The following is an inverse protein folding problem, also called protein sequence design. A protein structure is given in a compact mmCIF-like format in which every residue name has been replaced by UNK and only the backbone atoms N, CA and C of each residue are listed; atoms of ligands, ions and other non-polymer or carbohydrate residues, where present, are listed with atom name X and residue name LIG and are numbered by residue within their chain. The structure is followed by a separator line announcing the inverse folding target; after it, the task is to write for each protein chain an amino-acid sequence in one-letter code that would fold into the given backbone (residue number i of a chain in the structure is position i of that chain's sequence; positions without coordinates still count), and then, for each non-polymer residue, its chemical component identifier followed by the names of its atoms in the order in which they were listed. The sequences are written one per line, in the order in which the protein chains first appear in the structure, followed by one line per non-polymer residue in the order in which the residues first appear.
data_IF_194904373975
#
_entry.id   IF_194904373975
#
_cell.length_a   1.000
_cell.length_b   1.000
_cell.length_c   1.000
_cell.angle_alpha   90.00
_cell.angle_beta   90.00
_cell.angle_gamma   90.00
#
_symmetry.space_group_name_H-M   'P 1'
#
loop_
_entity.id
_entity.type
_entity.pdbx_description
1 polymer ?
#
# COMPACT_ATOMS: atom_id res chain seq x y z
N UNK A 1 -22.15 7.63 -14.12
CA UNK A 1 -21.39 6.59 -13.11
C UNK A 1 -20.26 6.49 -12.44
N UNK A 2 -20.36 7.74 -11.65
CA UNK A 2 -19.67 7.67 -10.10
C UNK A 2 -19.84 6.88 -8.72
N UNK A 3 -19.67 6.04 -8.79
CA UNK A 3 -19.43 5.22 -7.31
C UNK A 3 -19.22 6.11 -6.25
N UNK A 4 -19.95 6.25 -5.26
CA UNK A 4 -19.57 6.62 -4.29
C UNK A 4 -18.76 6.40 -3.53
N UNK A 5 -17.30 6.27 -3.61
CA UNK A 5 -16.67 4.99 -2.50
C UNK A 5 -16.36 6.14 -1.42
N UNK A 6 -17.36 4.95 -0.30
CA UNK A 6 -17.08 5.26 0.77
C UNK A 6 -15.76 4.74 1.56
N UNK A 7 -14.99 5.31 1.38
CA UNK A 7 -13.38 5.45 3.03
C UNK A 7 -12.68 4.31 2.84
N UNK A 8 -13.10 2.92 2.00
CA UNK A 8 -12.54 2.02 2.49
C UNK A 8 -12.13 1.07 1.53
N UNK A 9 -11.86 1.70 0.26
CA UNK A 9 -10.95 0.36 -0.91
C UNK A 9 -9.82 0.96 -1.10
N UNK A 10 -8.67 0.22 -1.21
CA UNK A 10 -7.70 0.23 -1.37
C UNK A 10 -7.55 0.01 -3.41
N UNK A 11 -6.72 0.16 -3.84
CA UNK A 11 -6.16 0.13 -5.07
C UNK A 11 -5.13 -1.02 -5.04
N UNK A 12 -4.56 -1.28 -4.16
CA UNK A 12 -3.22 -2.29 -4.25
C UNK A 12 -3.21 -2.83 -2.86
N UNK A 13 -2.95 -3.78 -2.22
CA UNK A 13 -2.44 -3.74 -0.88
C UNK A 13 -0.92 -5.00 -0.96
N UNK A 14 -0.01 -4.15 -0.69
CA UNK A 14 1.22 -4.72 -0.74
C UNK A 14 1.60 -5.82 0.92
N UNK A 15 2.05 -7.05 1.04
CA UNK A 15 2.31 -7.56 2.16
C UNK A 15 3.51 -7.74 2.33
N UNK A 16 4.06 -7.19 3.20
CA UNK A 16 5.88 -7.50 3.76
C UNK A 16 6.40 -5.70 3.28
N UNK A 17 6.51 -5.14 4.72
CA UNK A 17 7.27 -3.93 4.54
C UNK A 17 9.10 -4.16 4.57
N UNK A 18 9.49 -5.35 3.65
CA UNK A 18 10.62 -4.90 3.63
C UNK A 18 11.81 -4.20 2.05
N UNK A 19 12.69 -4.38 2.06
CA UNK A 19 13.55 -3.34 1.02
C UNK A 19 12.72 -3.42 -0.07
N UNK A 20 12.17 -4.41 -0.51
CA UNK A 20 11.04 -4.83 -1.75
C UNK A 20 9.45 -4.25 -1.43
N UNK A 21 8.97 -4.34 -0.83
CA UNK A 21 7.44 -3.63 -0.09
C UNK A 21 7.07 -2.28 0.43
N UNK A 22 8.56 -1.88 0.74
CA UNK A 22 8.30 -0.48 1.19
C UNK A 22 8.23 0.43 0.07
N UNK A 23 9.35 0.50 -1.30
CA UNK A 23 9.42 0.52 -2.27
C UNK A 23 8.68 0.79 -3.53
N UNK A 24 7.83 -0.74 -3.05
CA UNK A 24 6.84 -0.45 -3.92
C UNK A 24 5.44 -0.05 -3.56
N UNK A 25 5.18 -0.13 -2.49
CA UNK A 25 3.79 0.65 -1.95
C UNK A 25 3.96 2.15 -1.97
N UNK A 26 5.09 2.86 -1.73
CA UNK A 26 5.54 4.17 -1.87
C UNK A 26 5.45 4.37 -3.02
N UNK A 27 6.15 3.71 -3.83
CA UNK A 27 5.79 4.00 -5.51
C UNK A 27 4.49 4.26 -6.41
N UNK A 28 3.53 2.98 -5.73
CA UNK A 28 2.57 3.51 -6.04
C UNK A 28 1.04 3.96 -5.69
N UNK A 29 1.53 4.41 -4.16
CA UNK A 29 1.43 5.48 -3.52
C UNK A 29 1.88 7.09 -3.78
N UNK A 30 2.63 6.99 -4.56
CA UNK A 30 3.21 8.15 -5.09
C UNK A 30 2.49 8.62 -7.17
N UNK A 31 2.15 7.42 -7.70
CA UNK A 31 1.50 7.51 -8.86
C UNK A 31 -0.13 7.36 -8.81
N UNK A 32 -0.32 8.08 -6.98
CA UNK A 32 -2.08 8.17 -6.77
C UNK A 32 -2.66 6.69 -6.33
N UNK A 33 -2.49 5.95 -6.09
CA UNK A 33 -3.23 4.99 -5.67
C UNK A 33 -3.30 4.68 -4.47
N UNK A 34 -4.65 4.49 -3.86
CA UNK A 34 -5.03 4.50 -2.45
C UNK A 34 -4.07 3.04 -2.16
N UNK A 35 -2.81 2.74 -1.14
CA UNK A 35 -2.29 1.36 -0.97
C UNK A 35 -2.54 1.45 0.72
N UNK A 36 -2.52 -0.04 1.09
CA UNK A 36 -2.54 -0.58 2.47
C UNK A 36 -0.81 -1.11 2.39
N UNK A 37 -0.50 -1.27 3.05
CA UNK A 37 0.92 -1.82 3.39
C UNK A 37 0.73 -2.62 4.98
N UNK A 38 0.94 -4.07 4.56
CA UNK A 38 1.01 -4.71 6.06
C UNK A 38 2.36 -5.44 5.88
N UNK A 39 2.58 -5.05 7.58
CA UNK A 39 3.88 -5.36 7.92
C UNK A 39 3.81 -6.18 9.14
N UNK A 40 4.54 -7.49 9.86
CA UNK A 40 4.02 -7.83 10.39
C UNK A 40 4.99 -7.66 11.98
N UNK A 41 5.95 -7.53 11.73
CA UNK A 41 7.18 -7.26 12.49
C UNK A 41 7.86 -5.29 12.46
N UNK A 42 9.02 -5.46 11.25
CA UNK A 42 9.23 -4.06 11.49
C UNK A 42 9.42 -3.47 9.97
N UNK A 43 9.37 -2.39 9.90
CA UNK A 43 9.27 -1.56 8.63
C UNK A 43 11.22 -1.67 7.95
N UNK A 44 11.55 -1.89 7.14
CA UNK A 44 12.48 -2.21 6.47
C UNK A 44 13.43 -4.01 6.14
N UNK A 45 12.43 -4.47 6.89
CA UNK A 45 12.68 -6.30 7.07
C UNK A 45 14.10 -5.85 8.43
N UNK A 46 14.68 -6.53 8.73
CA UNK A 46 16.03 -7.51 9.49
C UNK A 46 16.96 -6.09 9.64
#
# INVERSE_FOLDING_TARGET
MKSDKSGSEFDLVVIGGGPCGTPAAMTAAMAGARVALIERDRLGGT
#
